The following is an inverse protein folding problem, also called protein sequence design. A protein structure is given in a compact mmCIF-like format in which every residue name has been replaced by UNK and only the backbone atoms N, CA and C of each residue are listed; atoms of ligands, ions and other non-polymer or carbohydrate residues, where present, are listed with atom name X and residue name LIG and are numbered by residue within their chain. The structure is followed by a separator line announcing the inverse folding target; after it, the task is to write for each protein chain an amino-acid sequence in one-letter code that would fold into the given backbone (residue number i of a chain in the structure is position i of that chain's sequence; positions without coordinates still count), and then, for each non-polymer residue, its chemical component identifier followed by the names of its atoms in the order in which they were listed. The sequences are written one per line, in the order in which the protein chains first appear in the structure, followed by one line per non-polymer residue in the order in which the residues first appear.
data_IF_408806628229
#
_entry.id   IF_408806628229
#
_cell.length_a   1.000
_cell.length_b   1.000
_cell.length_c   1.000
_cell.angle_alpha   90.00
_cell.angle_beta   90.00
_cell.angle_gamma   90.00
#
_symmetry.space_group_name_H-M   'P 1'
#
loop_
_entity.id
_entity.type
_entity.pdbx_description
1 polymer ?
#
# COMPACT_ATOMS: atom_id res chain seq x y z
N UNK A 1 -7.18 0.97 18.15
CA UNK A 1 -6.17 0.66 16.64
C UNK A 1 -4.69 0.01 16.85
N UNK A 2 -4.68 -1.00 15.95
CA UNK A 2 -3.44 -1.74 16.10
C UNK A 2 -2.68 -1.91 14.80
N UNK A 3 -1.92 -2.09 14.59
CA UNK A 3 -1.66 -2.33 13.24
C UNK A 3 -0.53 -3.80 13.31
N UNK A 4 -1.09 -4.92 12.26
CA UNK A 4 -0.35 -6.08 12.51
C UNK A 4 0.02 -6.82 11.44
N UNK A 5 1.29 -7.03 11.03
CA UNK A 5 1.69 -8.08 9.77
C UNK A 5 0.84 -9.07 9.74
N UNK A 6 0.32 -8.95 7.89
CA UNK A 6 -0.39 -10.47 7.74
C UNK A 6 0.18 -11.49 8.03
N UNK A 7 -0.87 -12.37 8.84
CA UNK A 7 -0.37 -13.81 8.98
C UNK A 7 -0.88 -14.97 7.93
N UNK A 8 -0.02 -15.97 7.31
CA UNK A 8 0.16 -16.73 6.40
C UNK A 8 -1.33 -17.08 6.50
N UNK A 9 -2.67 -17.21 6.87
CA UNK A 9 -3.99 -17.88 7.14
C UNK A 9 -4.88 -16.79 6.93
N UNK A 10 -4.64 -15.40 6.65
CA UNK A 10 -5.44 -13.92 6.47
C UNK A 10 -5.19 -13.97 5.05
N UNK A 11 -5.55 -14.83 3.84
CA UNK A 11 -5.90 -14.68 2.51
C UNK A 11 -7.44 -14.08 2.68
N UNK A 12 -8.03 -14.44 3.28
CA UNK A 12 -9.42 -13.88 3.45
C UNK A 12 -9.44 -12.84 3.61
N UNK A 13 -9.35 -12.11 4.58
CA UNK A 13 -8.82 -10.69 4.91
C UNK A 13 -8.20 -9.80 3.96
N UNK A 14 -7.11 -10.29 3.45
CA UNK A 14 -6.61 -9.80 2.18
C UNK A 14 -7.28 -9.38 1.50
N UNK A 15 -8.32 -10.26 1.07
CA UNK A 15 -9.18 -10.21 -0.07
C UNK A 15 -10.35 -9.04 -0.08
N UNK A 16 -10.86 -9.27 1.15
CA UNK A 16 -11.73 -8.27 1.62
C UNK A 16 -11.16 -6.90 1.22
N UNK A 17 -10.55 -6.98 2.24
CA UNK A 17 -9.69 -5.35 2.12
C UNK A 17 -9.44 -4.74 1.00
N UNK A 18 -8.48 -5.60 -0.57
CA UNK A 18 -8.37 -5.17 -1.42
C UNK A 18 -10.03 -5.10 -2.22
N UNK A 19 -10.67 -5.82 -2.26
CA UNK A 19 -12.00 -5.70 -3.07
C UNK A 19 -12.83 -4.35 -2.56
N UNK A 20 -12.55 -3.89 -1.33
CA UNK A 20 -13.07 -2.81 -0.70
C UNK A 20 -12.13 -1.39 -1.24
N UNK A 21 -10.83 -1.46 -1.45
CA UNK A 21 -10.10 -0.40 -1.65
C UNK A 21 -10.19 -0.30 -3.51
N UNK A 22 -10.75 -1.22 -4.33
CA UNK A 22 -10.52 -1.22 -5.75
C UNK A 22 -11.96 -0.69 -6.16
N UNK A 23 -13.02 -0.31 -4.88
CA UNK A 23 -14.10 0.09 -4.89
C UNK A 23 -14.53 2.05 -4.96
N UNK A 24 -12.72 2.04 -4.99
CA UNK A 24 -12.72 3.56 -4.63
C UNK A 24 -12.45 4.68 -6.03
N UNK A 25 -13.21 5.53 -6.48
CA UNK A 25 -13.31 6.19 -7.83
C UNK A 25 -11.70 6.41 -8.15
N UNK A 26 -10.82 6.46 -7.24
CA UNK A 26 -9.29 6.86 -7.37
C UNK A 26 -8.23 5.37 -7.01
N UNK A 27 -9.00 4.13 -7.11
CA UNK A 27 -7.51 3.10 -7.35
C UNK A 27 -6.59 3.07 -8.12
N UNK A 28 -5.87 3.67 -8.19
CA UNK A 28 -4.74 4.14 -9.16
C UNK A 28 -4.63 2.99 -9.87
N UNK A 29 -4.87 2.96 -11.01
CA UNK A 29 -4.91 1.81 -12.05
C UNK A 29 -4.49 0.30 -12.11
N UNK A 30 -5.41 0.29 -10.96
CA UNK A 30 -5.66 -0.65 -10.03
C UNK A 30 -7.04 -1.56 -10.74
N UNK A 31 -6.89 -2.44 -10.98
CA UNK A 31 -7.90 -3.09 -11.15
C UNK A 31 -9.25 -2.64 -11.37
N UNK A 32 -9.56 -2.82 -12.56
CA UNK A 32 -11.16 -2.73 -12.80
C UNK A 32 -11.85 -4.12 -12.15
N UNK A 33 -12.98 -3.55 -11.69
CA UNK A 33 -13.80 -5.07 -11.10
C UNK A 33 -13.50 -6.47 -11.53
N UNK A 34 -13.22 -6.36 -12.88
CA UNK A 34 -12.52 -7.55 -13.27
C UNK A 34 -11.28 -8.15 -12.60
N UNK A 35 -10.62 -7.53 -11.75
CA UNK A 35 -9.57 -8.24 -11.28
C UNK A 35 -10.09 -8.50 -9.92
N UNK A 36 -11.15 -7.99 -9.43
CA UNK A 36 -11.65 -8.52 -7.96
C UNK A 36 -12.11 -9.77 -8.31
N UNK A 37 -12.54 -10.13 -9.70
CA UNK A 37 -13.20 -11.56 -10.07
C UNK A 37 -11.93 -12.55 -10.09
N UNK A 38 -10.98 -11.73 -10.43
CA UNK A 38 -9.77 -12.50 -10.39
C UNK A 38 -8.41 -13.10 -9.43
N UNK A 39 -8.72 -12.50 -7.97
CA UNK A 39 -8.38 -12.61 -7.50
C UNK A 39 -8.84 -13.47 -6.05
N UNK A 40 -8.70 -15.01 -6.50
CA UNK A 40 -9.75 -16.00 -5.99
C UNK A 40 -8.79 -16.43 -5.06
N UNK A 41 -9.84 -16.74 -3.80
CA UNK A 41 -9.17 -17.63 -2.50
C UNK A 41 -7.49 -17.96 -2.51
N UNK A 42 -7.57 -18.86 -3.41
CA UNK A 42 -6.44 -19.66 -3.46
C UNK A 42 -5.26 -18.58 -3.90
N UNK A 43 -5.33 -17.73 -4.55
CA UNK A 43 -4.35 -16.70 -4.90
C UNK A 43 -4.15 -15.61 -3.64
N UNK A 44 -5.64 -15.03 -3.02
CA UNK A 44 -5.18 -14.86 -1.93
C UNK A 44 -4.49 -15.42 -0.56
N UNK A 45 -4.51 -16.18 -0.34
CA UNK A 45 -4.09 -17.28 0.13
C UNK A 45 -2.40 -17.56 0.07
N UNK A 46 -1.93 -17.83 -0.86
CA UNK A 46 -0.92 -17.48 -1.61
C UNK A 46 0.13 -16.15 -1.14
N UNK A 47 -0.52 -15.52 -1.62
CA UNK A 47 -0.48 -14.21 -1.41
C UNK A 47 -0.14 -13.54 0.22
N UNK A 48 -1.06 -14.41 0.86
CA UNK A 48 -0.58 -13.76 2.35
C UNK A 48 0.27 -14.58 2.86
N UNK A 49 0.53 -16.16 2.54
CA UNK A 49 1.71 -16.87 2.89
C UNK A 49 2.90 -16.11 2.66
N UNK A 50 3.04 -15.70 1.34
CA UNK A 50 4.57 -15.21 0.85
C UNK A 50 4.45 -14.00 1.46
N UNK A 51 3.86 -12.94 2.12
CA UNK A 51 4.09 -11.86 2.60
C UNK A 51 4.02 -12.00 4.08
N UNK A 52 4.06 -12.95 4.89
CA UNK A 52 3.98 -13.48 6.13
C UNK A 52 5.30 -13.21 6.58
N UNK A 53 6.28 -14.19 5.32
CA UNK A 53 7.48 -15.06 5.78
C UNK A 53 8.47 -14.11 5.19
N UNK A 54 7.94 -13.42 4.06
CA UNK A 54 8.92 -12.72 3.03
C UNK A 54 9.86 -11.45 3.59
N UNK A 55 10.77 -11.00 3.21
CA UNK A 55 11.90 -10.27 3.63
C UNK A 55 11.86 -9.28 2.55
N UNK A 56 11.33 -9.42 1.20
CA UNK A 56 11.00 -8.49 0.16
C UNK A 56 9.86 -7.57 -0.26
N UNK A 57 8.72 -8.57 0.78
CA UNK A 57 7.97 -7.84 0.15
C UNK A 57 6.38 -8.15 1.48
N UNK A 58 5.84 -7.44 1.80
CA UNK A 58 4.77 -8.02 2.98
C UNK A 58 3.54 -6.58 3.00
N UNK A 59 2.56 -7.40 3.83
CA UNK A 59 1.39 -6.33 3.82
C UNK A 59 0.94 -6.03 5.29
N UNK A 60 0.68 -4.78 5.86
CA UNK A 60 0.52 -4.36 7.31
C UNK A 60 -1.39 -4.06 7.26
N UNK A 61 -1.84 -5.33 8.07
CA UNK A 61 -3.35 -5.12 8.02
C UNK A 61 -3.53 -4.11 10.04
N UNK A 62 -4.53 -3.01 9.21
CA UNK A 62 -4.69 -2.15 10.40
C UNK A 62 -6.30 -2.99 11.06
N UNK A 63 -6.69 -2.91 11.94
CA UNK A 63 -7.60 -3.45 13.21
C UNK A 63 -8.27 -2.53 14.33
N UNK A 64 -9.55 -2.19 13.71
CA UNK A 64 -10.06 -1.08 15.21
C UNK A 64 -11.23 -1.90 15.37
N UNK A 65 -11.10 -2.54 16.81
CA UNK A 65 -11.94 -3.02 17.65
C UNK A 65 -12.29 -4.32 17.11
N UNK A 66 -11.26 -4.95 16.77
CA UNK A 66 -10.77 -6.10 16.30
C UNK A 66 -11.20 -6.50 14.75
N UNK A 67 -11.94 -5.38 14.18
CA UNK A 67 -12.25 -5.91 12.60
C UNK A 67 -11.04 -4.84 11.77
N UNK A 68 -10.77 -5.62 10.75
CA UNK A 68 -9.80 -5.09 9.78
C UNK A 68 -10.53 -3.80 9.20
N UNK A 69 -9.68 -3.34 9.11
CA UNK A 69 -10.01 -1.19 8.93
C UNK A 69 -9.29 -0.93 7.78
N UNK A 70 -7.97 -1.49 7.59
CA UNK A 70 -7.27 -1.09 6.44
C UNK A 70 -6.20 -1.78 6.18
N UNK A 71 -5.53 -1.28 4.87
CA UNK A 71 -3.79 -2.32 4.78
C UNK A 71 -2.89 -1.50 4.10
N UNK A 72 -1.90 -1.84 4.27
CA UNK A 72 -0.83 -0.94 3.46
C UNK A 72 0.11 -2.27 2.82
N UNK A 73 0.78 -1.91 2.15
CA UNK A 73 1.76 -2.80 1.35
C UNK A 73 3.34 -1.98 1.53
N UNK A 74 4.28 -3.02 1.35
CA UNK A 74 5.81 -2.35 1.60
C UNK A 74 6.06 -3.79 0.70
N UNK A 75 6.86 -3.13 -0.01
CA UNK A 75 8.38 -3.93 -1.24
C UNK A 75 9.40 -3.56 -1.16
N UNK A 76 10.55 -4.11 -1.37
CA UNK A 76 12.01 -4.16 -2.87
C UNK A 76 11.06 -4.39 -3.99
N UNK A 77 11.60 -3.59 -5.21
CA UNK A 77 11.07 -3.81 -6.63
C UNK A 77 12.23 -5.39 -7.42
N UNK A 78 12.04 -5.69 -8.05
CA UNK A 78 13.03 -6.69 -8.17
C UNK A 78 14.14 -6.28 -9.54
N UNK A 79 14.42 -4.86 -9.42
CA UNK A 79 15.51 -4.15 -10.24
C UNK A 79 16.93 -4.28 -9.45
N UNK A 80 17.28 -4.02 -10.32
CA UNK A 80 19.27 -3.77 -9.86
C UNK A 80 19.39 -2.64 -9.13
N UNK A 81 18.63 -1.64 -9.05
CA UNK A 81 18.55 -0.78 -7.97
C UNK A 81 17.59 -1.12 -6.36
N UNK A 82 16.95 -2.20 -6.42
CA UNK A 82 16.16 -3.03 -5.23
C UNK A 82 15.79 -1.50 -4.93
N UNK A 83 14.62 -0.85 -5.40
CA UNK A 83 14.37 0.28 -4.58
C UNK A 83 12.87 -0.26 -3.76
N UNK A 84 12.72 0.74 -2.41
CA UNK A 84 11.45 0.12 -1.68
C UNK A 84 10.24 1.06 -1.46
N UNK A 85 9.05 0.52 -1.90
CA UNK A 85 8.01 1.06 -2.30
C UNK A 85 7.08 1.05 -0.76
N UNK A 86 5.84 1.48 -0.76
CA UNK A 86 4.58 1.43 -0.24
C UNK A 86 3.58 1.72 -1.23
N UNK A 87 2.58 0.60 -0.83
CA UNK A 87 1.45 0.43 -1.85
C UNK A 87 0.36 0.44 -1.46
N UNK A 88 -1.06 -0.21 -2.04
CA UNK A 88 -1.99 -0.63 -1.48
C UNK A 88 -2.33 0.10 -0.23
N UNK A 89 -2.34 1.33 -0.10
CA UNK A 89 -2.95 1.89 1.05
C UNK A 89 -4.24 2.33 1.31
N UNK A 90 -4.55 1.75 2.41
CA UNK A 90 -6.28 1.64 2.31
C UNK A 90 -7.09 1.77 3.43
N UNK A 91 -7.79 2.67 4.07
CA UNK A 91 -8.35 3.10 5.22
C UNK A 91 -9.66 3.10 5.07
N UNK A 92 -10.70 2.21 5.93
CA UNK A 92 -12.28 2.28 5.86
C UNK A 92 -12.55 3.50 6.05
N UNK A 93 -13.68 4.50 5.45
CA UNK A 93 -14.33 5.61 5.29
C UNK A 93 -14.29 5.58 7.00
N UNK A 94 -15.12 5.39 7.79
CA UNK A 94 -15.64 5.21 9.41
C UNK A 94 -14.22 5.13 9.66
N UNK A 95 -13.16 5.05 9.41
CA UNK A 95 -11.73 5.34 10.84
C UNK A 95 -10.72 6.29 10.04
N UNK A 96 -11.07 6.51 9.23
CA UNK A 96 -10.02 7.52 8.10
C UNK A 96 -9.91 8.74 8.81
N UNK A 97 -10.31 9.18 9.80
CA UNK A 97 -10.49 10.58 10.76
C UNK A 97 -8.97 10.24 12.08
N UNK A 98 -9.37 9.00 12.64
CA UNK A 98 -8.25 8.15 13.36
C UNK A 98 -7.06 8.02 13.50
N UNK A 99 -6.27 8.51 12.30
CA UNK A 99 -4.81 8.10 11.93
C UNK A 99 -4.53 6.85 11.99
N UNK A 100 -5.38 6.03 11.52
CA UNK A 100 -4.99 4.86 11.03
C UNK A 100 -3.86 4.64 9.51
N UNK A 101 -4.35 5.46 8.65
CA UNK A 101 -2.71 5.51 7.71
C UNK A 101 -2.09 6.47 7.87
N UNK A 102 -1.45 6.52 9.19
CA UNK A 102 0.21 7.23 9.52
C UNK A 102 0.23 6.25 10.27
N UNK A 103 -0.76 5.49 10.66
CA UNK A 103 0.22 4.18 11.54
C UNK A 103 0.79 3.10 11.06
N UNK A 104 -0.27 2.79 9.74
CA UNK A 104 -0.18 2.27 8.77
C UNK A 104 1.48 2.10 8.27
N UNK A 105 1.57 3.79 7.17
CA UNK A 105 2.91 3.81 6.78
C UNK A 105 3.72 3.73 7.99
N UNK A 106 3.64 4.70 8.81
CA UNK A 106 5.15 4.59 9.73
C UNK A 106 5.61 2.95 9.98
N UNK A 107 5.01 2.28 10.47
CA UNK A 107 4.82 0.60 10.21
C UNK A 107 5.72 -0.28 8.88
N UNK A 108 5.21 0.53 7.96
CA UNK A 108 5.62 -0.09 6.78
C UNK A 108 6.88 0.34 6.49
N UNK A 109 7.09 2.16 6.62
CA UNK A 109 8.22 2.67 6.04
C UNK A 109 9.59 2.28 7.34
N UNK A 110 8.94 1.89 8.80
CA UNK A 110 10.07 0.98 9.86
C UNK A 110 10.62 -0.11 9.29
N UNK A 111 9.37 -0.72 9.01
CA UNK A 111 9.75 -2.85 8.15
C UNK A 111 10.89 -2.51 6.80
N UNK A 112 10.64 -1.23 6.30
CA UNK A 112 11.77 -1.12 5.08
C UNK A 112 12.97 -0.77 5.86
N UNK A 113 12.65 0.29 6.36
CA UNK A 113 14.16 0.95 7.02
C UNK A 113 15.25 -0.39 7.77
N UNK A 114 14.57 -1.01 8.41
CA UNK A 114 15.13 -2.01 8.83
C UNK A 114 15.98 -3.42 8.30
N UNK A 115 15.31 -2.87 7.17
CA UNK A 115 15.58 -4.09 5.71
C UNK A 115 16.88 -3.10 4.82
N UNK A 116 17.47 -1.94 5.87
CA UNK A 116 18.01 -1.10 4.76
C UNK A 116 17.59 0.02 4.10
N UNK A 117 16.40 0.16 3.61
CA UNK A 117 15.92 1.12 2.89
C UNK A 117 16.40 2.63 3.36
N UNK A 118 16.21 3.41 2.18
CA UNK A 118 16.90 5.05 2.86
C UNK A 118 15.85 5.97 2.05
N UNK A 119 15.56 5.52 1.71
CA UNK A 119 14.39 5.87 0.07
C UNK A 119 13.14 5.25 0.11
N UNK A 120 11.97 6.01 0.21
CA UNK A 120 10.92 4.83 0.11
C UNK A 120 9.86 5.81 -0.97
N UNK A 121 9.55 4.63 -1.49
CA UNK A 121 8.76 5.26 -3.23
C UNK A 121 7.17 4.86 -2.24
N UNK A 122 6.69 6.18 -3.30
CA UNK A 122 4.87 5.58 -3.21
C UNK A 122 4.71 5.97 -4.97
N UNK A 123 3.82 5.55 -5.81
CA UNK A 123 3.41 5.83 -6.67
C UNK A 123 1.99 6.03 -6.90
N UNK A 124 1.58 7.71 -7.09
CA UNK A 124 -0.08 8.33 -6.86
C UNK A 124 -0.63 8.81 -8.07
N UNK A 125 -2.14 7.87 -8.25
CA UNK A 125 -2.88 8.50 -9.36
C UNK A 125 -2.62 9.90 -9.02
N UNK A 126 -2.58 10.97 -10.25
CA UNK A 126 -2.30 12.81 -10.43
C UNK A 126 -4.49 12.92 -9.57
N UNK A 127 -4.96 12.12 -10.33
CA UNK A 127 -6.31 12.39 -9.83
C UNK A 127 -6.35 12.33 -8.26
N UNK A 128 -6.06 11.46 -7.43
CA UNK A 128 -5.98 11.18 -6.51
C UNK A 128 -5.41 12.16 -5.26
N UNK A 129 -6.21 13.51 -5.16
CA UNK A 129 -5.79 14.73 -4.51
C UNK A 129 -5.45 14.37 -3.17
N UNK A 130 -6.87 13.34 -2.68
CA UNK A 130 -6.14 13.22 -0.97
C UNK A 130 -5.10 12.45 -0.70
N UNK A 131 -5.31 11.51 -1.19
CA UNK A 131 -3.60 10.74 -1.44
C UNK A 131 -2.41 11.49 -1.27
N UNK A 132 -2.29 12.02 -2.50
CA UNK A 132 -1.34 13.79 -2.63
C UNK A 132 -1.09 14.62 -1.11
N UNK A 133 -2.21 14.78 -0.98
CA UNK A 133 -2.12 15.47 0.47
C UNK A 133 -1.50 14.39 1.68
N UNK A 134 -2.09 13.53 1.99
CA UNK A 134 -1.68 12.26 2.79
C UNK A 134 -0.03 12.53 2.67
N UNK A 135 0.43 11.77 1.64
CA UNK A 135 1.50 11.40 1.66
C UNK A 135 2.39 12.84 1.10
N UNK A 136 2.40 13.81 0.59
CA UNK A 136 2.98 15.51 1.21
C UNK A 136 3.20 15.04 2.72
N UNK A 137 2.02 14.96 3.39
CA UNK A 137 2.16 15.86 5.14
C UNK A 137 2.97 14.53 5.85
N UNK A 138 3.00 13.44 5.44
CA UNK A 138 3.90 12.57 5.92
C UNK A 138 5.56 12.88 5.63
N UNK A 139 5.96 13.66 4.29
CA UNK A 139 7.26 13.76 4.10
C UNK A 139 7.61 13.60 3.25
N UNK A 140 6.94 13.40 1.75
CA UNK A 140 6.64 12.85 0.40
C UNK A 140 6.68 13.56 -0.54
N UNK A 141 7.86 13.89 -1.31
CA UNK A 141 7.65 15.13 -2.27
C UNK A 141 7.83 13.94 -3.81
N UNK A 142 7.14 14.91 -4.75
CA UNK A 142 7.01 14.51 -5.66
C UNK A 142 8.54 14.32 -6.67
N UNK A 143 8.91 13.10 -6.93
CA UNK A 143 10.36 12.90 -7.57
C UNK A 143 10.44 14.06 -9.60
N UNK A 144 9.22 14.08 -9.89
CA UNK A 144 8.77 14.99 -11.81
C UNK A 144 8.78 13.31 -12.09
N UNK A 145 9.09 12.16 -11.44
CA UNK A 145 8.56 10.63 -12.70
C UNK A 145 6.87 10.41 -12.87
N UNK A 146 7.28 10.26 -13.85
CA UNK A 146 5.47 10.12 -14.21
C UNK A 146 5.60 8.96 -15.14
N UNK A 147 4.35 8.08 -15.06
CA UNK A 147 3.75 7.46 -15.97
C UNK A 147 2.51 6.99 -15.84
N UNK A 148 2.35 6.48 -17.44
CA UNK A 148 0.39 5.97 -17.30
C UNK A 148 -0.03 4.76 -16.13
N UNK A 149 -0.84 5.41 -16.38
CA UNK A 149 -2.19 4.47 -15.49
C UNK A 149 -2.28 3.31 -16.21
N UNK A 150 -1.76 2.21 -15.42
CA UNK A 150 -2.10 0.86 -16.85
C UNK A 150 -3.93 0.85 -16.91
N UNK A 151 -4.76 0.42 -17.56
CA UNK A 151 -5.62 0.06 -17.80
C UNK A 151 -6.69 1.52 -17.74
N UNK A 152 -6.19 2.82 -17.32
CA UNK A 152 -6.77 3.65 -17.62
C UNK A 152 -6.39 4.69 -18.70
N UNK A 153 -6.68 4.74 -20.25
CA UNK A 153 -6.74 5.65 -20.56
C UNK A 153 -6.61 7.08 -20.79
N UNK A 154 -5.44 8.08 -20.27
CA UNK A 154 -5.27 9.45 -20.55
C UNK A 154 -5.30 9.48 -18.58
N UNK A 155 -4.98 8.50 -18.03
CA UNK A 155 -4.59 8.89 -16.59
C UNK A 155 -3.40 8.84 -16.40
N UNK A 156 -2.95 9.57 -15.63
CA UNK A 156 -0.79 9.71 -14.98
C UNK A 156 -1.09 9.36 -13.53
N UNK A 157 -0.17 8.68 -12.78
CA UNK A 157 0.76 8.91 -11.66
C UNK A 157 2.11 9.07 -11.47
N UNK A 158 2.60 9.75 -10.52
CA UNK A 158 3.37 10.75 -10.21
C UNK A 158 3.91 9.66 -9.01
N UNK A 159 6.08 9.39 -9.44
CA UNK A 159 6.38 8.91 -8.34
C UNK A 159 7.05 10.08 -7.10
N UNK A 160 6.30 9.06 -6.01
CA UNK A 160 6.84 10.32 -4.81
C UNK A 160 7.73 9.41 -3.60
N UNK A 161 8.90 10.34 -3.08
CA UNK A 161 10.17 9.78 -2.01
C UNK A 161 9.86 10.37 -0.92
N UNK A 162 9.69 9.89 -0.04
CA UNK A 162 10.31 10.48 1.29
C UNK A 162 12.35 10.21 1.39
N UNK A 163 12.89 10.34 2.25
CA UNK A 163 14.35 9.89 2.60
C UNK A 163 13.91 10.25 4.01
N UNK A 164 14.28 8.99 4.30
CA UNK A 164 14.63 8.34 5.79
C UNK A 164 15.52 8.45 6.69
N UNK A 165 15.52 9.98 7.35
CA UNK A 165 17.06 9.57 8.05
C UNK A 165 17.59 9.31 8.99
N UNK A 166 19.30 8.52 8.62
CA UNK A 166 19.37 7.22 9.68
C UNK A 166 19.94 8.27 10.55
N UNK A 167 19.79 7.79 11.73
CA UNK A 167 20.46 8.41 13.17
C UNK A 167 21.77 8.27 13.26
#
# INVERSE_FOLDING_TARGET
MTVRRIAADQGSVYRELRAASLREPYAPGEAPEAELLTVDADAAAAIAALRAASDESTTFLLYTEGHPAGMIGAYFDNTRERRAFVSELWVAHAVRHLRGGVLLLETATGWLAERGARDIYAWIADANRDAIRFYERAGFGNTGEHAPVARMPGAMKSLFVSHIDTP
#
